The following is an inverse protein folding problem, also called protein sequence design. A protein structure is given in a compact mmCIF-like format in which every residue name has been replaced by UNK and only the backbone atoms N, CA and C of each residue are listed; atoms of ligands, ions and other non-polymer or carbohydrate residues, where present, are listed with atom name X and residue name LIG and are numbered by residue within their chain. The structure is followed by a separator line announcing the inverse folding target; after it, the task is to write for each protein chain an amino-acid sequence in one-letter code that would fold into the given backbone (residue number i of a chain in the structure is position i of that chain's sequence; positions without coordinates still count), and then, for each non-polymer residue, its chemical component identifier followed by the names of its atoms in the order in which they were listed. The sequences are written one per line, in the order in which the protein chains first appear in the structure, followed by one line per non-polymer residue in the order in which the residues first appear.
data_IF_918778490518
#
_entry.id   IF_918778490518
#
_cell.length_a   1.000
_cell.length_b   1.000
_cell.length_c   1.000
_cell.angle_alpha   90.00
_cell.angle_beta   90.00
_cell.angle_gamma   90.00
#
_symmetry.space_group_name_H-M   'P 1'
#
loop_
_entity.id
_entity.type
_entity.pdbx_description
1 polymer ?
#
# COMPACT_ATOMS: atom_id res chain seq x y z
N UNK A 1 22.33 -35.73 29.19
CA UNK A 1 20.98 -36.12 28.55
C UNK A 1 19.98 -35.81 29.06
N UNK A 2 19.00 -34.68 28.84
CA UNK A 2 17.84 -34.77 28.91
C UNK A 2 17.35 -33.99 30.22
N UNK A 3 16.09 -33.30 29.89
CA UNK A 3 15.85 -31.81 29.63
C UNK A 3 15.05 -30.84 29.65
N UNK A 4 14.98 -29.32 29.47
CA UNK A 4 14.20 -28.52 29.49
C UNK A 4 12.46 -28.68 29.97
N UNK A 5 12.35 -27.96 31.22
CA UNK A 5 10.92 -27.91 31.06
C UNK A 5 10.71 -25.95 31.09
N UNK A 6 9.75 -25.80 29.91
CA UNK A 6 9.75 -24.29 30.02
C UNK A 6 7.88 -24.68 30.65
N UNK A 7 7.49 -23.88 31.81
CA UNK A 7 5.90 -23.81 32.59
C UNK A 7 5.77 -22.49 31.73
N UNK A 8 4.51 -22.36 30.39
CA UNK A 8 4.07 -20.72 30.78
C UNK A 8 3.35 -20.28 31.47
N UNK A 9 3.44 -19.06 32.49
CA UNK A 9 2.76 -17.93 33.02
C UNK A 9 1.75 -17.16 32.10
N UNK A 10 0.22 -17.22 32.25
CA UNK A 10 -0.86 -16.74 31.65
C UNK A 10 -0.21 -15.24 32.08
N UNK A 11 -0.33 -14.47 30.91
CA UNK A 11 -0.35 -12.87 30.74
C UNK A 11 -1.62 -12.41 30.67
N UNK A 12 -1.82 -11.83 31.82
CA UNK A 12 -3.20 -11.09 31.97
C UNK A 12 -3.02 -9.88 30.89
N UNK A 13 -3.97 -10.00 29.92
CA UNK A 13 -4.10 -8.58 29.18
C UNK A 13 -5.25 -7.91 30.14
N UNK A 14 -4.65 -6.63 30.11
CA UNK A 14 -5.22 -5.52 29.87
C UNK A 14 -6.27 -5.32 28.84
N UNK A 15 -8.09 -5.01 29.07
CA UNK A 15 -8.51 -5.24 28.35
C UNK A 15 -8.71 -3.47 28.73
N UNK A 16 -8.90 -2.25 27.68
CA UNK A 16 -9.89 -1.41 27.92
C UNK A 16 -9.22 -0.27 27.21
N UNK A 17 -9.60 -0.04 25.85
CA UNK A 17 -9.66 1.78 25.58
C UNK A 17 -10.19 2.10 24.11
N UNK A 18 -11.75 2.08 24.53
CA UNK A 18 -12.66 2.50 22.81
C UNK A 18 -12.55 4.11 23.50
N UNK A 19 -11.51 4.86 22.24
CA UNK A 19 -11.49 6.19 22.22
C UNK A 19 -10.77 6.92 21.48
N UNK A 20 -10.61 6.49 19.99
CA UNK A 20 -9.79 8.11 19.50
C UNK A 20 -10.82 8.15 18.39
N UNK A 21 -11.66 9.17 18.31
CA UNK A 21 -12.67 9.84 17.38
C UNK A 21 -11.64 9.91 16.46
N UNK A 22 -11.33 9.42 15.03
CA UNK A 22 -10.08 9.21 14.24
C UNK A 22 -11.22 10.54 13.57
N UNK A 23 -10.29 11.51 13.65
CA UNK A 23 -10.74 12.98 12.61
C UNK A 23 -10.99 12.72 11.15
N UNK A 24 -11.73 12.45 10.82
CA UNK A 24 -12.18 12.44 9.51
C UNK A 24 -11.13 12.91 8.55
N UNK A 25 -9.68 12.49 8.08
CA UNK A 25 -8.93 13.61 7.15
C UNK A 25 -9.37 12.89 6.39
N UNK A 26 -9.72 14.15 5.03
CA UNK A 26 -9.31 13.03 4.06
C UNK A 26 -9.06 12.07 3.28
N UNK A 27 -9.27 10.80 3.12
CA UNK A 27 -8.78 9.38 2.71
C UNK A 27 -7.51 9.95 1.24
N UNK A 28 -7.06 9.60 1.58
CA UNK A 28 -5.77 10.10 0.47
C UNK A 28 -6.33 8.89 -0.28
N UNK A 29 -5.80 9.64 -1.60
CA UNK A 29 -5.49 8.63 -2.98
C UNK A 29 -5.23 7.22 -2.69
N UNK A 30 -5.40 5.99 -3.36
CA UNK A 30 -4.57 4.84 -3.08
C UNK A 30 -2.92 4.97 -3.93
N UNK A 31 -2.34 4.67 -3.05
CA UNK A 31 -0.94 4.88 -3.52
C UNK A 31 -0.65 3.52 -4.29
N UNK A 32 0.10 3.50 -5.29
CA UNK A 32 0.37 2.52 -6.13
C UNK A 32 1.84 2.86 -6.45
N UNK A 33 2.54 1.72 -6.71
CA UNK A 33 4.19 1.43 -6.49
C UNK A 33 4.25 1.66 -8.43
N UNK A 34 5.13 2.50 -8.86
CA UNK A 34 5.59 2.80 -9.88
C UNK A 34 5.58 1.56 -10.29
N UNK A 35 6.61 0.55 -10.29
CA UNK A 35 7.18 -0.72 -10.31
C UNK A 35 5.55 -1.63 -10.69
N UNK A 36 4.82 -1.62 -10.09
CA UNK A 36 3.57 -2.67 -9.68
C UNK A 36 2.30 -1.89 -11.29
N UNK A 37 2.55 -0.72 -11.39
CA UNK A 37 1.78 0.08 -12.36
C UNK A 37 2.38 -0.19 -13.72
N UNK A 38 3.81 -0.70 -14.03
CA UNK A 38 4.71 -0.80 -15.25
C UNK A 38 4.46 -2.46 -15.52
N UNK A 39 4.60 -3.38 -14.33
CA UNK A 39 4.81 -4.62 -14.29
C UNK A 39 5.80 -4.87 -15.91
N UNK A 40 7.24 -4.27 -15.31
CA UNK A 40 7.97 -4.49 -16.16
C UNK A 40 8.25 -3.73 -17.53
N UNK A 41 7.18 -3.18 -17.98
CA UNK A 41 6.99 -2.36 -19.13
C UNK A 41 7.88 -0.95 -18.88
N UNK A 42 7.38 0.56 -19.85
CA UNK A 42 8.20 1.30 -19.78
C UNK A 42 6.78 2.19 -19.66
N UNK A 43 6.20 1.81 -20.03
CA UNK A 43 4.54 2.45 -20.11
C UNK A 43 3.42 1.52 -20.23
N UNK A 44 1.98 1.99 -19.48
CA UNK A 44 0.96 1.38 -19.23
C UNK A 44 -0.38 2.66 -20.13
N UNK A 45 -1.09 1.49 -21.14
CA UNK A 45 -2.64 1.99 -21.63
C UNK A 45 -3.58 2.32 -20.55
N UNK A 46 -3.93 2.98 -20.29
CA UNK A 46 -5.45 3.79 -19.64
C UNK A 46 -6.65 3.94 -20.12
N UNK A 47 -7.45 3.28 -20.22
CA UNK A 47 -8.81 3.79 -20.35
C UNK A 47 -9.30 4.46 -19.54
N UNK A 48 -9.91 5.80 -20.18
CA UNK A 48 -10.72 6.96 -19.38
C UNK A 48 -11.63 7.59 -19.72
N UNK A 49 -12.61 8.14 -19.41
CA UNK A 49 -13.53 8.97 -20.07
C UNK A 49 -13.86 8.20 -21.85
N UNK A 50 -13.89 6.79 -21.58
CA UNK A 50 -13.79 6.54 -22.92
C UNK A 50 -13.04 6.76 -24.36
N UNK A 51 -11.71 6.86 -23.77
CA UNK A 51 -10.55 7.70 -24.54
C UNK A 51 -9.35 6.78 -23.39
N UNK A 52 -8.50 6.33 -24.75
CA UNK A 52 -6.79 6.00 -24.57
C UNK A 52 -6.40 6.84 -23.94
N UNK A 53 -5.54 6.65 -22.84
CA UNK A 53 -4.34 7.01 -22.37
C UNK A 53 -2.98 6.70 -22.28
N UNK A 54 -2.20 6.89 -22.39
CA UNK A 54 -0.87 6.13 -21.75
C UNK A 54 0.11 7.46 -21.18
N UNK A 55 0.03 6.20 -19.76
CA UNK A 55 1.38 6.57 -19.06
C UNK A 55 2.78 5.91 -18.63
N UNK A 56 3.44 7.00 -19.11
CA UNK A 56 4.78 6.19 -19.17
C UNK A 56 5.91 6.86 -18.48
N UNK A 57 7.13 6.19 -18.06
CA UNK A 57 8.17 6.63 -17.32
C UNK A 57 9.27 6.91 -18.33
N UNK A 58 9.72 8.25 -17.79
CA UNK A 58 10.92 9.12 -18.14
C UNK A 58 12.22 8.72 -17.49
N UNK A 59 13.21 8.84 -18.89
CA UNK A 59 14.29 9.10 -17.83
C UNK A 59 14.89 9.73 -17.08
N UNK A 60 14.35 11.25 -16.45
CA UNK A 60 14.33 11.57 -15.77
C UNK A 60 13.64 11.32 -14.47
N UNK A 61 12.90 10.09 -14.30
CA UNK A 61 12.27 9.70 -13.13
C UNK A 61 10.60 9.99 -12.95
N UNK A 62 10.46 10.99 -13.96
CA UNK A 62 8.60 11.26 -14.01
C UNK A 62 7.90 10.63 -14.53
N UNK A 63 6.66 10.36 -14.35
CA UNK A 63 5.63 9.93 -15.03
C UNK A 63 5.03 10.53 -16.19
N UNK A 64 4.72 10.38 -17.72
CA UNK A 64 4.25 11.74 -18.41
C UNK A 64 3.01 10.69 -18.62
N UNK A 65 1.27 11.53 -18.61
CA UNK A 65 0.59 11.18 -19.51
C UNK A 65 0.28 11.75 -20.23
N UNK A 66 0.16 11.14 -21.53
CA UNK A 66 -0.48 11.38 -22.94
C UNK A 66 -1.98 10.44 -23.31
N UNK A 67 -2.24 11.58 -23.56
CA UNK A 67 -3.31 10.87 -24.61
C UNK A 67 -3.32 10.37 -25.58
#
# INVERSE_FOLDING_TARGET
MSPTRPTPRPQAQPETAPGTAQACLPARPPLVESSQLFQGHRAVEIHHNGELYRLQATRTGKLILTK
#
